data_IF_707245272970
#
_entry.id   IF_707245272970
#
_cell.length_a   1.000
_cell.length_b   1.000
_cell.length_c   1.000
_cell.angle_alpha   90.00
_cell.angle_beta   90.00
_cell.angle_gamma   90.00
#
_symmetry.space_group_name_H-M   'P 1'
#
loop_
_entity.id
_entity.type
_entity.pdbx_description
1 polymer ?
#
# COMPACT_ATOMS: atom_id res chain seq x y z
N UNK A 1 22.23 9.23 4.90
CA UNK A 1 21.25 9.93 5.20
C UNK A 1 20.19 9.26 6.12
N UNK A 2 19.44 9.73 7.54
CA UNK A 2 18.59 9.30 8.74
C UNK A 2 17.32 9.31 7.73
N UNK A 3 16.37 8.44 7.88
CA UNK A 3 14.94 9.09 7.59
C UNK A 3 14.16 9.43 8.73
N UNK A 4 13.40 10.51 8.96
CA UNK A 4 12.92 11.40 10.09
C UNK A 4 11.90 11.05 9.85
N UNK A 5 11.23 11.76 11.24
CA UNK A 5 9.42 11.03 11.26
C UNK A 5 8.86 12.18 10.42
N UNK A 6 9.36 13.02 10.24
CA UNK A 6 8.58 14.05 8.89
C UNK A 6 8.86 13.15 7.81
N UNK A 7 9.86 12.81 7.16
CA UNK A 7 10.09 11.71 5.81
C UNK A 7 8.85 10.18 6.03
N UNK A 8 9.06 10.12 7.05
CA UNK A 8 7.79 9.04 7.13
C UNK A 8 6.72 9.15 7.04
N UNK A 9 6.13 10.43 7.90
CA UNK A 9 4.86 10.83 7.82
C UNK A 9 4.58 10.82 5.59
N UNK A 10 5.22 11.84 5.13
CA UNK A 10 5.34 12.10 4.28
C UNK A 10 5.35 11.02 3.32
N UNK A 11 6.24 10.00 3.27
CA UNK A 11 5.76 8.21 2.96
C UNK A 11 4.54 7.87 2.99
N UNK A 12 3.69 8.21 4.37
CA UNK A 12 2.90 7.49 4.49
C UNK A 12 1.32 8.01 3.99
N UNK A 13 1.39 9.52 3.92
CA UNK A 13 0.57 10.42 2.95
C UNK A 13 0.40 9.96 1.45
N UNK A 14 1.58 9.43 0.73
CA UNK A 14 1.81 9.35 -0.35
C UNK A 14 1.61 7.61 -0.53
N UNK A 15 2.24 7.15 -0.09
CA UNK A 15 2.27 5.40 -0.35
C UNK A 15 2.02 4.71 0.91
N UNK A 16 1.49 3.45 0.79
CA UNK A 16 1.30 2.13 1.54
C UNK A 16 1.63 1.07 1.00
N UNK A 17 1.78 0.16 1.91
CA UNK A 17 2.40 -0.94 1.91
C UNK A 17 1.34 -2.40 2.60
N UNK A 18 1.20 -3.15 2.21
CA UNK A 18 0.45 -3.86 2.79
C UNK A 18 0.24 -4.35 4.20
N UNK A 19 1.65 -4.52 4.71
CA UNK A 19 2.13 -4.10 6.19
C UNK A 19 0.96 -3.22 7.15
N UNK A 20 1.21 -1.88 6.37
CA UNK A 20 0.37 -1.08 6.81
C UNK A 20 -0.95 -0.95 6.77
N UNK A 21 -1.62 -1.47 5.95
CA UNK A 21 -3.10 -1.66 5.42
C UNK A 21 -3.75 -2.99 6.57
N UNK A 22 -2.49 -4.00 6.68
CA UNK A 22 -2.85 -4.62 7.73
C UNK A 22 -3.21 -4.60 9.01
N UNK A 23 -2.05 -3.77 9.47
CA UNK A 23 -2.61 -3.03 10.51
C UNK A 23 -3.53 -2.22 10.86
N UNK A 24 -3.70 -1.07 9.44
CA UNK A 24 -4.98 -0.67 9.48
C UNK A 24 -6.44 -1.40 10.17
N UNK A 25 -6.61 -3.07 9.08
CA UNK A 25 -7.49 -3.47 8.60
C UNK A 25 -7.33 -4.68 9.40
N UNK A 26 -6.72 -4.99 10.20
CA UNK A 26 -6.76 -6.56 10.79
C UNK A 26 -6.65 -7.68 9.72
N UNK A 27 -6.78 -6.99 8.63
CA UNK A 27 -6.91 -8.37 7.47
C UNK A 27 -5.69 -8.79 7.34
N UNK A 28 -5.19 -10.14 7.00
CA UNK A 28 -3.87 -10.80 6.45
C UNK A 28 -3.30 -9.99 5.54
N UNK A 29 -2.16 -9.75 4.78
CA UNK A 29 -1.47 -9.49 4.08
C UNK A 29 -1.79 -9.56 2.91
N UNK A 30 -2.26 -11.49 2.68
CA UNK A 30 -2.54 -12.23 1.43
C UNK A 30 -3.96 -12.02 0.87
N UNK A 31 -4.60 -11.59 2.09
CA UNK A 31 -5.92 -11.47 1.41
C UNK A 31 -5.81 -9.98 0.89
N UNK A 32 -5.26 -9.08 1.18
CA UNK A 32 -5.24 -7.87 0.96
C UNK A 32 -4.25 -7.94 -0.79
N UNK A 33 -2.92 -8.67 -0.84
CA UNK A 33 -2.52 -8.77 -2.24
C UNK A 33 -3.71 -9.38 -3.39
N UNK A 34 -4.42 -10.52 -2.81
CA UNK A 34 -5.09 -11.22 -3.57
C UNK A 34 -6.17 -10.03 -3.95
N UNK A 35 -6.83 -9.07 -2.76
CA UNK A 35 -7.53 -8.39 -3.63
C UNK A 35 -7.59 -7.40 -4.29
N UNK A 36 -6.14 -6.57 -3.81
CA UNK A 36 -5.45 -5.57 -4.98
C UNK A 36 -4.74 -6.30 -6.43
N UNK A 37 -4.73 -7.20 -5.99
CA UNK A 37 -4.61 -7.36 -7.86
C UNK A 37 -5.83 -8.20 -8.43
N UNK A 38 -7.04 -8.69 -8.12
CA UNK A 38 -7.98 -8.89 -8.14
C UNK A 38 -8.52 -7.33 -8.87
N UNK A 39 -8.44 -6.45 -8.77
CA UNK A 39 -8.55 -4.75 -8.87
C UNK A 39 -7.47 -4.25 -9.97
N UNK A 40 -6.95 -4.96 -10.36
CA UNK A 40 -5.29 -4.83 -11.08
C UNK A 40 -4.79 -3.54 -10.81
N UNK A 41 -4.54 -3.56 -9.56
CA UNK A 41 -4.05 -2.22 -8.63
C UNK A 41 -2.36 -2.57 -8.75
N UNK A 42 -1.92 -1.73 -9.46
CA UNK A 42 -0.54 -1.90 -9.74
C UNK A 42 0.64 -1.48 -8.56
N UNK A 43 1.65 -1.81 -8.37
CA UNK A 43 2.37 -1.32 -7.75
C UNK A 43 3.01 -0.22 -8.16
N UNK A 44 3.88 0.54 -7.40
CA UNK A 44 4.57 1.57 -7.55
C UNK A 44 5.41 1.16 -8.12
N UNK A 45 5.60 1.33 -9.21
CA UNK A 45 6.72 1.54 -10.15
C UNK A 45 7.85 1.87 -10.79
N UNK A 46 7.87 3.51 -10.54
CA UNK A 46 8.47 3.69 -11.20
C UNK A 46 9.49 3.74 -12.33
N UNK A 47 9.85 3.76 -13.74
CA UNK A 47 11.04 3.51 -15.01
C UNK A 47 11.01 2.18 -14.07
N UNK A 48 9.88 0.93 -13.80
CA UNK A 48 10.22 -0.40 -13.77
C UNK A 48 11.02 -0.93 -12.13
N UNK A 49 11.10 0.27 -11.62
CA UNK A 49 12.17 0.14 -10.80
C UNK A 49 10.68 -0.70 -9.39
N UNK A 50 11.39 -1.96 -9.05
CA UNK A 50 10.78 -2.71 -7.51
C UNK A 50 10.72 -2.05 -6.54
N UNK A 51 10.29 -1.31 -5.78
CA UNK A 51 10.37 -0.98 -4.41
C UNK A 51 9.73 -1.93 -3.24
N UNK A 52 9.13 -3.35 -3.94
CA UNK A 52 8.55 -3.76 -2.95
C UNK A 52 7.41 -3.70 -3.11
N UNK A 53 6.16 -4.56 -2.34
CA UNK A 53 5.10 -3.86 -2.76
C UNK A 53 4.79 -2.96 -1.92
N UNK A 54 4.39 -1.61 -2.82
CA UNK A 54 4.73 -0.34 -2.40
C UNK A 54 3.47 0.01 -2.97
N UNK A 55 2.38 0.92 -3.50
CA UNK A 55 1.32 1.25 -3.66
C UNK A 55 1.09 3.00 -3.62
N UNK A 56 0.46 3.99 -4.54
CA UNK A 56 0.20 5.48 -4.15
C UNK A 56 -1.39 4.69 -3.61
N UNK A 57 -1.84 5.43 -2.19
CA UNK A 57 -2.15 5.65 -1.32
C UNK A 57 -3.89 6.09 -2.49
N UNK A 58 -3.84 7.06 -3.11
CA UNK A 58 -4.95 7.36 -3.87
C UNK A 58 -5.12 6.17 -5.03
N UNK A 59 -4.81 5.29 -5.16
CA UNK A 59 -4.77 4.16 -6.21
C UNK A 59 -5.66 3.06 -5.72
N UNK A 60 -5.71 3.41 -4.02
CA UNK A 60 -6.19 1.96 -3.29
C UNK A 60 -7.26 2.36 -2.18
N UNK A 61 -7.43 3.93 -1.93
CA UNK A 61 -8.48 4.36 -0.63
C UNK A 61 -9.93 4.14 -1.19
N UNK A 62 -10.27 3.70 -2.76
CA UNK A 62 -11.62 3.29 -2.73
C UNK A 62 -11.74 1.67 -2.35
N UNK A 63 -10.30 1.07 -2.12
CA UNK A 63 -10.13 -0.42 -2.35
C UNK A 63 -10.22 -1.08 -0.82
N UNK A 64 -9.38 -0.04 0.15
CA UNK A 64 -9.83 -0.60 1.62
C UNK A 64 -10.61 -0.80 2.17
N UNK A 65 -11.84 0.16 1.68
CA UNK A 65 -13.53 0.01 2.25
C UNK A 65 -13.86 -1.64 1.20
N UNK A 66 -13.60 -1.60 0.11
CA UNK A 66 -13.88 -3.14 -0.17
C UNK A 66 -12.88 -4.22 0.36
N UNK A 67 -12.47 -4.26 1.21
CA UNK A 67 -11.47 -5.68 1.75
C UNK A 67 -12.11 -6.41 1.99
N UNK A 68 -12.97 -7.82 1.74
CA UNK A 68 -13.24 -9.18 2.07
C UNK A 68 -12.87 -8.97 3.80
N UNK A 69 -13.72 -9.18 4.47
CA UNK A 69 -13.96 -9.31 6.19
C UNK A 69 -13.53 -10.61 6.56
#
# INVERSE_FOLDING_TARGET
MRMTEQDIEAFHERFITPTAIEAETGLHRQTILAHLRAKQIERFAPGGQDYGPVYLREAIEGQIRDLPA
#
